data_IF_104988839749
#
_entry.id   IF_104988839749
#
_cell.length_a   1.000
_cell.length_b   1.000
_cell.length_c   1.000
_cell.angle_alpha   90.00
_cell.angle_beta   90.00
_cell.angle_gamma   90.00
#
_symmetry.space_group_name_H-M   'P 1'
#
loop_
_entity.id
_entity.type
_entity.pdbx_description
1 polymer ?
#
# COMPACT_ATOMS: atom_id res chain seq x y z
N UNK A 1 0.18 -5.90 11.94
CA UNK A 1 -0.57 -6.16 10.83
C UNK A 1 -0.13 -7.43 10.06
N UNK A 2 1.06 -7.79 9.74
CA UNK A 2 2.23 -8.71 9.31
C UNK A 2 2.14 -10.29 10.17
N UNK A 3 1.90 -10.24 11.31
CA UNK A 3 1.33 -11.62 11.80
C UNK A 3 0.04 -12.45 11.25
N UNK A 4 -0.53 -11.51 11.45
CA UNK A 4 -2.46 -12.16 10.70
C UNK A 4 -2.60 -12.95 9.10
N UNK A 5 -1.51 -11.86 8.22
CA UNK A 5 -2.06 -11.51 6.92
C UNK A 5 -1.88 -13.17 6.30
N UNK A 6 -0.66 -13.71 6.34
CA UNK A 6 -1.00 -14.73 5.87
C UNK A 6 -1.83 -16.19 6.25
N UNK A 7 -2.41 -15.95 7.39
CA UNK A 7 -3.32 -16.85 8.09
C UNK A 7 -4.77 -16.45 7.93
N UNK A 8 -5.19 -15.56 7.26
CA UNK A 8 -6.48 -14.95 6.96
C UNK A 8 -6.81 -15.56 6.34
N UNK A 9 -6.43 -15.79 4.98
CA UNK A 9 -7.30 -16.92 3.81
C UNK A 9 -7.59 -18.50 4.28
N UNK A 10 -6.40 -18.31 4.92
CA UNK A 10 -6.85 -19.96 5.45
C UNK A 10 -8.13 -20.15 6.82
N UNK A 11 -7.93 -19.64 7.57
CA UNK A 11 -8.66 -19.28 8.68
C UNK A 11 -10.04 -18.93 8.05
N UNK A 12 -10.73 -18.43 7.04
CA UNK A 12 -12.02 -18.46 6.40
C UNK A 12 -12.04 -19.55 5.16
N UNK A 13 -11.25 -19.88 4.87
CA UNK A 13 -11.46 -21.64 3.82
C UNK A 13 -11.43 -22.69 4.71
N UNK A 14 -10.78 -22.54 5.60
CA UNK A 14 -10.54 -24.01 6.11
C UNK A 14 -11.44 -24.51 7.39
N UNK A 15 -11.30 -23.13 8.58
CA UNK A 15 -11.87 -23.24 9.95
C UNK A 15 -13.33 -22.67 9.35
N UNK A 16 -13.93 -21.73 9.29
CA UNK A 16 -15.32 -20.73 9.03
C UNK A 16 -15.57 -21.43 7.45
N UNK A 17 -15.45 -22.36 6.50
CA UNK A 17 -15.71 -23.35 5.44
C UNK A 17 -16.41 -22.01 4.41
N UNK A 18 -15.89 -20.75 4.60
CA UNK A 18 -16.20 -19.63 3.23
C UNK A 18 -15.97 -20.32 1.81
N UNK A 19 -16.27 -20.34 0.87
CA UNK A 19 -15.97 -20.60 -0.34
C UNK A 19 -15.24 -19.22 -0.90
N UNK A 20 -14.48 -19.71 -2.01
CA UNK A 20 -13.36 -18.46 -2.63
C UNK A 20 -14.18 -17.13 -2.78
N UNK A 21 -15.19 -17.40 -3.60
CA UNK A 21 -16.09 -16.16 -3.91
C UNK A 21 -17.01 -15.70 -2.62
N UNK A 22 -17.19 -16.17 -1.61
CA UNK A 22 -17.61 -15.86 -0.41
C UNK A 22 -16.23 -14.83 0.22
N UNK A 23 -15.00 -15.49 0.50
CA UNK A 23 -13.72 -14.56 0.82
C UNK A 23 -13.75 -13.50 -0.39
N UNK A 24 -14.01 -13.57 -1.85
CA UNK A 24 -13.85 -12.40 -2.13
C UNK A 24 -14.47 -11.17 -2.15
N UNK A 25 -16.16 -12.10 -1.20
CA UNK A 25 -16.95 -10.46 -1.48
C UNK A 25 -16.73 -10.04 -0.04
N UNK A 26 -16.13 -10.59 1.14
CA UNK A 26 -15.19 -9.89 2.24
C UNK A 26 -14.15 -8.77 1.55
N UNK A 27 -13.69 -9.07 0.62
CA UNK A 27 -12.43 -8.25 0.29
C UNK A 27 -12.69 -6.99 -0.17
N UNK A 28 -14.27 -7.09 -0.77
CA UNK A 28 -14.97 -6.30 -1.44
C UNK A 28 -15.66 -5.27 -0.55
N UNK A 29 -16.06 -5.71 0.14
CA UNK A 29 -16.96 -4.81 1.55
C UNK A 29 -15.74 -4.00 2.30
N UNK A 30 -13.92 -4.53 2.46
CA UNK A 30 -13.34 -4.03 2.61
C UNK A 30 -13.07 -2.95 2.13
N UNK A 31 -12.70 -2.85 0.38
CA UNK A 31 -12.23 -1.70 -0.19
C UNK A 31 -13.26 -0.78 -0.31
N UNK A 32 -14.86 -1.19 -0.24
CA UNK A 32 -16.03 -0.45 -0.31
C UNK A 32 -15.79 1.01 1.01
N UNK A 33 -15.62 -0.14 1.88
CA UNK A 33 -15.40 0.72 3.29
C UNK A 33 -14.67 1.48 3.26
N UNK A 34 -13.36 1.05 2.80
CA UNK A 34 -12.28 1.96 2.58
C UNK A 34 -12.23 3.16 1.79
N UNK A 35 -13.03 3.04 0.75
CA UNK A 35 -13.10 4.03 0.03
C UNK A 35 -14.24 5.13 0.48
N UNK A 36 -15.66 4.59 1.31
CA UNK A 36 -16.53 5.71 1.87
C UNK A 36 -15.56 6.41 3.24
N UNK A 37 -14.92 5.53 3.70
CA UNK A 37 -13.99 5.74 5.34
C UNK A 37 -12.96 6.93 5.30
N UNK A 38 -11.96 6.25 3.93
CA UNK A 38 -11.11 6.75 3.62
C UNK A 38 -10.40 8.60 4.01
N UNK A 39 -11.50 9.33 2.97
CA UNK A 39 -11.69 10.91 3.06
C UNK A 39 -11.83 11.24 4.60
N UNK A 40 -12.79 10.74 5.55
CA UNK A 40 -13.28 11.04 6.54
C UNK A 40 -12.62 10.89 7.72
N UNK A 41 -11.68 9.86 7.88
CA UNK A 41 -11.27 9.46 9.05
C UNK A 41 -10.19 10.49 8.90
N UNK A 42 -8.82 11.01 8.15
CA UNK A 42 -8.14 12.41 8.32
C UNK A 42 -8.53 13.56 8.71
N UNK A 43 -9.83 13.57 8.38
CA UNK A 43 -10.45 15.13 8.99
C UNK A 43 -11.30 14.98 10.38
N UNK A 44 -11.60 13.79 10.36
CA UNK A 44 -12.32 13.43 12.16
C UNK A 44 -10.80 13.42 13.09
N UNK A 45 -9.64 12.79 12.79
CA UNK A 45 -8.47 12.92 13.60
C UNK A 45 -7.88 14.14 13.58
N UNK A 46 -7.38 15.07 12.35
CA UNK A 46 -7.59 16.60 13.16
C UNK A 46 -8.42 17.11 13.47
N UNK A 47 -9.34 17.10 13.69
CA UNK A 47 -10.39 17.94 14.32
C UNK A 47 -10.65 17.28 15.75
N UNK A 48 -10.41 15.93 16.12
CA UNK A 48 -11.12 15.54 17.89
C UNK A 48 -9.60 14.94 18.01
N UNK A 49 -8.70 15.07 17.79
CA UNK A 49 -7.02 14.61 18.11
C UNK A 49 -6.73 13.12 17.50
N UNK A 50 -5.45 13.84 16.75
CA UNK A 50 -4.87 12.43 16.47
C UNK A 50 -4.39 11.39 17.04
N UNK A 51 -3.93 11.56 18.49
CA UNK A 51 -3.25 10.56 19.29
C UNK A 51 -4.63 9.43 19.78
N UNK A 52 -6.08 10.28 20.16
CA UNK A 52 -7.32 9.40 20.03
C UNK A 52 -7.53 8.80 18.74
N UNK A 53 -7.41 9.11 17.97
CA UNK A 53 -7.71 8.06 16.16
C UNK A 53 -6.62 7.43 16.26
N UNK A 54 -5.30 7.36 16.80
CA UNK A 54 -4.43 6.39 16.97
C UNK A 54 -5.27 5.06 17.57
N UNK A 55 -5.67 5.58 18.94
CA UNK A 55 -6.22 4.79 19.92
C UNK A 55 -7.16 4.05 19.09
N UNK A 56 -8.04 5.11 18.25
CA UNK A 56 -9.42 4.28 17.70
C UNK A 56 -8.89 3.57 16.54
N UNK A 57 -8.02 3.41 15.98
CA UNK A 57 -7.14 2.48 15.10
C UNK A 57 -6.89 1.23 15.66
N UNK A 58 -6.37 1.12 17.04
CA UNK A 58 -5.91 0.38 17.16
C UNK A 58 -7.30 -1.05 18.29
N UNK A 59 -7.87 -0.08 18.31
CA UNK A 59 -9.64 -0.31 19.27
C UNK A 59 -10.13 -1.34 17.59
N UNK A 60 -10.10 -0.72 16.49
CA UNK A 60 -10.61 -1.20 15.55
C UNK A 60 -10.17 -2.44 14.89
N UNK A 61 -8.49 -2.67 15.76
CA UNK A 61 -7.85 -3.79 14.82
C UNK A 61 -8.17 -4.97 15.80
N UNK A 62 -8.37 -4.47 17.22
CA UNK A 62 -8.68 -5.60 18.21
C UNK A 62 -10.44 -6.27 17.60
N UNK A 63 -11.37 -5.59 17.49
CA UNK A 63 -12.11 -5.58 17.47
C UNK A 63 -12.53 -6.65 16.20
N UNK A 64 -11.91 -5.74 14.95
CA UNK A 64 -11.78 -6.76 13.86
C UNK A 64 -11.58 -7.84 14.09
N UNK A 65 -10.00 -8.55 14.27
CA UNK A 65 -9.97 -10.18 14.48
C UNK A 65 -10.54 -10.60 15.73
N UNK A 66 -11.16 -10.17 16.42
CA UNK A 66 -12.51 -11.00 17.40
C UNK A 66 -13.34 -11.43 16.44
N UNK A 67 -13.89 -10.15 15.99
CA UNK A 67 -14.82 -10.80 14.68
C UNK A 67 -14.45 -12.03 13.89
N UNK A 68 -13.53 -12.00 13.47
CA UNK A 68 -13.34 -12.85 11.91
C UNK A 68 -13.02 -14.22 12.92
N UNK A 69 -12.24 -14.08 14.29
CA UNK A 69 -12.59 -15.74 15.11
C UNK A 69 -13.43 -15.70 15.52
N UNK A 70 -14.69 -15.50 15.58
CA UNK A 70 -16.08 -16.01 15.66
C UNK A 70 -16.52 -16.88 14.61
N UNK A 71 -16.00 -16.60 13.46
CA UNK A 71 -16.47 -17.40 12.32
C UNK A 71 -17.90 -17.56 11.68
N UNK A 72 -18.69 -16.64 12.40
CA UNK A 72 -20.54 -16.34 11.80
C UNK A 72 -20.28 -15.34 10.67
N UNK A 73 -20.66 -15.88 9.61
CA UNK A 73 -20.86 -14.82 8.11
C UNK A 73 -20.67 -13.33 8.60
N UNK A 74 -21.74 -12.98 9.30
CA UNK A 74 -22.15 -11.53 9.53
C UNK A 74 -21.44 -10.72 10.36
N UNK A 75 -20.80 -11.45 11.23
CA UNK A 75 -19.72 -10.86 11.68
C UNK A 75 -18.34 -10.60 10.84
N UNK A 76 -17.85 -11.49 10.26
CA UNK A 76 -16.94 -11.64 9.38
C UNK A 76 -17.45 -10.30 8.02
N UNK A 77 -18.35 -10.43 7.65
CA UNK A 77 -18.58 -8.73 6.93
C UNK A 77 -18.39 -7.63 7.56
N UNK A 78 -18.99 -7.39 9.11
CA UNK A 78 -18.88 -6.48 9.75
C UNK A 78 -17.32 -6.50 9.73
N UNK A 79 -16.51 -7.30 10.34
CA UNK A 79 -15.01 -7.21 10.06
C UNK A 79 -14.57 -6.58 9.21
N UNK A 80 -15.07 -6.53 8.11
CA UNK A 80 -14.64 -6.14 6.74
C UNK A 80 -15.11 -4.25 7.12
N UNK A 81 -16.02 -3.88 7.33
CA UNK A 81 -16.49 -2.67 7.14
C UNK A 81 -15.39 -2.11 8.36
N UNK A 82 -15.45 -2.23 10.02
CA UNK A 82 -14.64 -2.11 10.68
C UNK A 82 -12.33 -2.33 10.34
N UNK A 83 -12.49 -2.90 9.07
CA UNK A 83 -10.95 -3.17 8.27
C UNK A 83 -10.80 -2.24 7.38
N UNK A 84 -11.81 -1.64 6.56
CA UNK A 84 -12.01 -0.48 5.44
C UNK A 84 -11.90 0.97 6.69
N UNK A 85 -12.73 1.36 7.92
CA UNK A 85 -12.49 2.37 8.39
C UNK A 85 -11.33 2.56 9.32
N UNK A 86 -10.47 1.42 10.04
CA UNK A 86 -9.40 1.42 10.07
C UNK A 86 -7.88 1.47 9.12
N UNK A 87 -8.14 1.25 7.70
CA UNK A 87 -7.45 1.40 6.66
C UNK A 87 -7.03 3.16 6.46
N UNK A 88 -8.46 3.78 6.57
CA UNK A 88 -8.52 4.94 6.46
C UNK A 88 -7.39 6.01 7.86
N UNK A 89 -7.64 5.37 8.86
CA UNK A 89 -7.15 6.05 9.86
C UNK A 89 -5.17 5.52 9.61
N UNK A 90 -4.55 4.20 9.49
CA UNK A 90 -3.29 4.12 9.30
C UNK A 90 -2.92 4.99 8.75
N UNK A 91 -3.17 5.36 7.29
CA UNK A 91 -2.44 6.16 6.70
C UNK A 91 -2.41 7.78 6.93
N UNK A 92 -3.51 7.73 7.82
CA UNK A 92 -3.70 9.40 7.65
C UNK A 92 -2.56 9.72 9.38
N UNK A 93 -3.55 9.38 10.03
CA UNK A 93 -3.33 9.93 11.69
C UNK A 93 -1.95 10.12 12.30
N UNK A 94 -1.15 8.36 11.89
CA UNK A 94 -0.08 8.32 12.37
C UNK A 94 1.33 9.21 11.99
N UNK A 95 1.14 9.24 10.57
CA UNK A 95 2.50 9.86 10.26
C UNK A 95 1.97 12.02 10.10
N UNK A 96 0.57 11.90 10.12
CA UNK A 96 0.18 13.20 10.65
C UNK A 96 0.35 14.25 12.03
N UNK A 97 0.68 12.79 13.14
CA UNK A 97 0.68 13.00 14.39
C UNK A 97 2.51 13.25 14.38
N UNK A 98 3.00 12.46 14.18
CA UNK A 98 4.58 12.50 13.83
C UNK A 98 5.01 14.28 12.92
N UNK A 99 4.45 14.37 12.05
CA UNK A 99 4.57 16.33 11.56
C UNK A 99 4.12 16.77 12.43
N UNK A 100 3.11 16.85 12.79
CA UNK A 100 2.95 18.03 13.60
C UNK A 100 3.90 18.01 15.12
N UNK A 101 4.04 16.82 15.87
CA UNK A 101 5.25 16.58 16.76
C UNK A 101 6.24 17.46 16.16
N UNK A 102 6.73 16.86 14.95
CA UNK A 102 8.17 17.55 14.49
C UNK A 102 8.18 19.06 14.39
N UNK A 103 7.22 19.53 14.40
CA UNK A 103 6.82 20.48 13.94
C UNK A 103 7.20 21.84 15.66
N UNK A 104 5.97 21.19 16.52
CA UNK A 104 6.66 21.65 17.88
C UNK A 104 7.42 21.29 18.77
N UNK A 105 8.45 20.59 17.97
CA UNK A 105 9.60 20.10 19.36
C UNK A 105 10.91 21.12 17.83
N UNK A 106 10.84 21.21 17.04
CA UNK A 106 11.62 22.12 16.08
C UNK A 106 11.39 23.31 16.12
N UNK A 107 9.91 24.22 16.83
CA UNK A 107 9.84 25.11 17.25
C UNK A 107 9.90 26.60 16.27
N UNK A 108 9.69 25.67 15.01
CA UNK A 108 9.36 26.45 13.66
C UNK A 108 10.55 27.16 12.74
N UNK A 109 11.87 25.39 12.87
CA UNK A 109 12.72 25.38 12.06
C UNK A 109 12.39 24.12 10.75
N UNK A 110 11.68 24.82 9.97
CA UNK A 110 11.13 23.98 8.92
C UNK A 110 12.48 22.71 8.32
N UNK A 111 13.40 23.59 7.95
CA UNK A 111 14.50 22.28 7.40
C UNK A 111 14.64 21.81 8.32
N UNK A 112 14.77 21.69 9.96
CA UNK A 112 15.90 20.58 10.97
C UNK A 112 14.12 19.66 10.92
N UNK A 113 12.79 20.08 11.36
CA UNK A 113 12.21 19.30 11.33
C UNK A 113 11.77 18.65 10.18
N UNK A 114 11.81 18.77 8.94
CA UNK A 114 12.02 18.19 7.71
C UNK A 114 13.35 17.13 7.24
N UNK A 115 14.34 17.80 8.05
CA UNK A 115 15.63 16.58 7.94
C UNK A 115 15.26 15.19 8.69
N UNK A 116 14.72 15.83 10.15
CA UNK A 116 14.53 14.60 10.96
C UNK A 116 13.14 13.91 10.69
N UNK A 117 12.40 14.26 10.28
CA UNK A 117 11.14 13.75 9.45
C UNK A 117 11.80 12.21 8.52
N UNK A 118 12.26 13.21 7.63
CA UNK A 118 13.17 12.25 6.48
C UNK A 118 13.79 10.71 7.04
N UNK A 119 14.57 11.45 7.85
CA UNK A 119 15.28 10.25 8.68
C UNK A 119 14.21 9.89 9.62
N UNK A 120 13.48 9.74 10.41
CA UNK A 120 12.70 8.92 11.01
C UNK A 120 11.81 8.13 9.84
N UNK A 121 11.17 8.50 9.04
CA UNK A 121 10.35 7.61 8.19
C UNK A 121 11.25 6.69 7.59
N UNK A 122 12.36 7.65 7.12
CA UNK A 122 13.77 6.05 6.54
C UNK A 122 13.56 4.88 7.66
N UNK A 123 13.85 5.12 9.18
CA UNK A 123 14.47 3.96 10.12
C UNK A 123 12.81 3.32 10.37
N UNK A 124 11.36 3.74 10.43
CA UNK A 124 10.65 3.86 10.77
C UNK A 124 10.27 2.27 9.40
N UNK A 125 10.59 2.59 7.69
CA UNK A 125 10.48 1.53 7.02
C UNK A 125 11.50 0.42 7.23
N UNK A 126 12.67 0.78 7.71
CA UNK A 126 13.99 -0.57 8.40
C UNK A 126 12.98 -1.42 9.30
N UNK A 127 12.54 -0.94 10.48
CA UNK A 127 12.22 -1.20 11.61
C UNK A 127 10.84 -2.12 11.03
N UNK A 128 9.94 -1.74 9.95
CA UNK A 128 8.48 -2.06 10.00
C UNK A 128 9.00 -3.65 8.82
N UNK A 129 10.38 -4.17 8.39
CA UNK A 129 10.65 -4.73 7.58
C UNK A 129 11.48 -5.87 8.53
N UNK A 130 12.20 -5.29 9.49
CA UNK A 130 12.64 -6.28 10.37
C UNK A 130 11.40 -6.98 11.66
N UNK A 131 10.44 -6.04 11.79
CA UNK A 131 9.19 -6.64 12.40
C UNK A 131 8.79 -7.69 12.02
N UNK A 132 8.41 -7.46 10.66
CA UNK A 132 7.43 -8.11 9.59
C UNK A 132 7.93 -9.73 9.57
N UNK A 133 9.25 -9.61 9.18
CA UNK A 133 10.35 -11.04 9.34
C UNK A 133 10.13 -11.95 10.63
N UNK A 134 10.53 -11.35 11.45
CA UNK A 134 10.45 -11.76 12.74
C UNK A 134 9.25 -11.62 13.40
N UNK A 135 8.00 -11.20 13.27
CA UNK A 135 6.79 -11.36 13.54
C UNK A 135 6.03 -13.00 12.34
N UNK A 136 6.79 -12.79 11.26
CA UNK A 136 6.22 -13.79 10.43
C UNK A 136 7.19 -15.08 10.82
N UNK A 137 8.16 -14.98 11.10
CA UNK A 137 8.61 -16.64 12.10
C UNK A 137 7.95 -16.94 13.27
N UNK A 138 7.50 -15.52 14.09
CA UNK A 138 6.81 -15.84 15.34
C UNK A 138 5.63 -16.79 15.33
N UNK A 139 5.07 -16.13 14.20
CA UNK A 139 3.32 -17.05 14.04
C UNK A 139 3.53 -18.03 13.12
N UNK A 140 4.49 -18.06 12.44
CA UNK A 140 4.69 -19.71 11.32
C UNK A 140 5.23 -20.74 12.49
N UNK A 141 5.79 -20.56 13.72
CA UNK A 141 6.32 -21.33 14.76
C UNK A 141 5.11 -21.72 15.42
N UNK A 142 4.08 -20.48 16.13
CA UNK A 142 3.13 -20.32 16.82
C UNK A 142 1.56 -21.48 16.39
N UNK A 143 1.51 -21.16 14.82
CA UNK A 143 0.78 -21.85 14.10
C UNK A 143 1.04 -23.16 14.07
N UNK A 144 2.57 -23.84 13.94
CA UNK A 144 2.69 -25.41 13.91
C UNK A 144 2.47 -25.83 15.27
N UNK A 145 2.29 -25.26 16.55
CA UNK A 145 2.23 -25.72 17.88
C UNK A 145 1.17 -25.37 18.77
N UNK A 146 0.34 -24.32 18.00
CA UNK A 146 -0.90 -23.99 18.60
C UNK A 146 -2.19 -23.29 18.09
N UNK A 147 -2.00 -23.95 16.82
CA UNK A 147 -3.29 -23.60 15.57
C UNK A 147 -3.13 -22.66 15.13
N UNK A 148 -4.26 -22.64 13.98
CA UNK A 148 -4.40 -20.96 13.57
C UNK A 148 -5.15 -19.79 14.22
N UNK A 149 -5.52 -19.55 15.24
CA UNK A 149 -6.10 -18.95 16.10
C UNK A 149 -4.62 -17.97 16.82
N UNK A 150 -3.47 -19.03 16.94
CA UNK A 150 -2.35 -17.84 17.13
C UNK A 150 -1.74 -16.92 17.10
N UNK A 151 -1.64 -16.80 16.06
CA UNK A 151 -0.80 -16.12 15.04
C UNK A 151 -2.18 -14.16 15.47
N UNK A 152 -3.19 -14.27 15.49
CA UNK A 152 -4.30 -13.43 16.22
C UNK A 152 -4.33 -13.10 17.36
N UNK A 153 -4.33 -14.23 18.05
CA UNK A 153 -3.66 -13.54 19.62
C UNK A 153 -2.58 -12.67 19.86
N UNK A 154 -1.31 -13.08 19.21
CA UNK A 154 -0.31 -12.43 19.05
C UNK A 154 -0.69 -11.48 18.36
N UNK A 155 -1.17 -11.23 17.67
CA UNK A 155 -2.12 -9.59 16.76
C UNK A 155 -2.38 -8.70 17.54
N UNK A 156 -2.96 -9.15 18.55
CA UNK A 156 -3.77 -8.29 19.43
C UNK A 156 -3.23 -8.16 20.86
N UNK A 157 -2.26 -9.03 21.03
CA UNK A 157 -1.20 -8.90 22.32
C UNK A 157 -0.36 -7.40 21.62
N UNK A 158 0.15 -7.64 20.56
CA UNK A 158 0.77 -6.43 20.09
C UNK A 158 0.19 -5.04 19.93
N UNK A 159 -1.08 -5.73 19.03
CA UNK A 159 -1.81 -4.15 19.57
C UNK A 159 -2.12 -3.45 20.74
N UNK A 160 -2.38 -3.67 21.34
CA UNK A 160 -2.74 -3.41 23.00
C UNK A 160 -1.81 -3.17 23.51
N UNK A 161 -0.33 -3.85 23.58
CA UNK A 161 1.12 -3.65 23.75
C UNK A 161 1.13 -1.77 23.23
N UNK A 162 1.12 -1.42 22.20
CA UNK A 162 1.42 -0.78 21.03
C UNK A 162 0.35 0.58 21.86
N UNK A 163 -0.91 0.07 21.89
CA UNK A 163 -1.86 0.90 22.38
C UNK A 163 -1.73 1.86 23.50
N UNK A 164 -0.70 1.11 24.76
CA UNK A 164 -0.33 1.36 26.01
C UNK A 164 0.98 1.88 25.67
N UNK A 165 1.55 1.59 24.66
CA UNK A 165 3.37 2.68 24.86
C UNK A 165 2.43 4.04 24.01
N UNK A 166 1.33 4.06 23.21
CA UNK A 166 1.13 5.41 22.76
C UNK A 166 0.26 6.27 23.92
N UNK A 167 -0.33 5.50 24.62
CA UNK A 167 -0.77 5.87 25.89
C UNK A 167 -0.24 6.84 26.45
N UNK A 168 1.41 6.13 27.24
CA UNK A 168 2.32 6.66 28.01
C UNK A 168 3.08 7.68 27.14
N UNK A 169 3.91 7.70 26.46
CA UNK A 169 4.42 7.90 24.66
C UNK A 169 4.55 9.26 24.56
N UNK A 170 3.02 9.41 24.04
CA UNK A 170 2.41 10.42 23.14
C UNK A 170 1.35 11.28 23.57
N UNK A 171 1.96 12.52 23.41
CA UNK A 171 1.00 13.85 23.88
C UNK A 171 -0.47 13.27 22.63
N UNK A 172 -1.05 14.38 23.13
CA UNK A 172 -2.18 14.83 22.09
C UNK A 172 -1.81 16.11 21.36
N UNK A 173 -1.87 16.07 19.57
CA UNK A 173 -1.45 17.25 18.80
C UNK A 173 -2.51 17.43 17.75
N UNK A 174 -3.69 17.70 18.23
CA UNK A 174 -4.78 17.88 17.30
C UNK A 174 -3.86 19.50 16.39
N UNK A 175 -4.37 19.48 15.30
CA UNK A 175 -4.49 20.91 14.67
C UNK A 175 -5.43 22.23 14.61
N UNK A 176 -5.73 23.09 15.78
CA UNK A 176 -6.59 23.80 15.81
C UNK A 176 -7.01 24.79 15.13
N UNK A 177 -6.08 24.28 13.67
CA UNK A 177 -6.13 25.09 12.32
C UNK A 177 -7.08 24.66 11.38
N UNK A 178 -7.53 23.39 11.83
CA UNK A 178 -7.78 22.78 10.79
C UNK A 178 -9.46 22.62 10.41
N UNK A 179 -10.28 24.57 11.09
CA UNK A 179 -11.53 25.13 10.75
C UNK A 179 -12.02 25.52 9.87
N UNK A 180 -10.86 25.81 8.93
CA UNK A 180 -11.29 26.21 7.31
C UNK A 180 -11.21 25.24 6.10
N UNK A 181 -12.05 25.01 5.44
CA UNK A 181 -11.63 24.93 3.55
C UNK A 181 -11.28 23.92 3.40
N UNK A 182 -10.93 22.38 3.80
CA UNK A 182 -10.75 21.08 2.96
C UNK A 182 -11.75 20.90 2.39
N UNK A 183 -12.89 20.91 1.40
CA UNK A 183 -13.40 20.78 0.50
C UNK A 183 -12.79 21.74 -0.76
N UNK A 184 -12.54 22.98 -0.34
CA UNK A 184 -11.82 24.08 -1.35
C UNK A 184 -10.30 23.27 -1.99
N UNK A 185 -9.60 22.75 -0.86
CA UNK A 185 -8.28 22.50 -0.73
C UNK A 185 -8.34 20.95 -1.67
N UNK A 186 -9.83 20.66 -1.62
CA UNK A 186 -9.72 19.27 -2.13
C UNK A 186 -10.09 19.72 -3.87
N UNK A 187 -10.80 20.64 -4.33
CA UNK A 187 -11.03 21.04 -5.06
C UNK A 187 -10.08 22.07 -5.94
N UNK A 188 -9.18 22.42 -5.12
CA UNK A 188 -7.67 22.89 -5.86
C UNK A 188 -6.83 22.32 -5.96
N UNK A 189 -6.46 20.76 -5.31
CA UNK A 189 -5.67 20.12 -5.52
C UNK A 189 -6.11 18.79 -6.50
N UNK A 190 -7.37 18.61 -7.11
CA UNK A 190 -7.85 17.81 -7.91
C UNK A 190 -7.85 18.93 -9.22
N UNK A 191 -7.65 19.85 -9.70
CA UNK A 191 -7.09 20.89 -10.30
C UNK A 191 -5.80 20.06 -11.20
N UNK A 192 -4.91 19.87 -9.89
CA UNK A 192 -3.69 18.98 -10.34
C UNK A 192 -3.64 18.32 -11.26
N UNK A 193 -4.90 17.32 -10.77
CA UNK A 193 -4.90 15.98 -12.25
C UNK A 193 -5.07 16.30 -13.64
N UNK A 194 -5.02 18.36 -13.77
CA UNK A 194 -5.22 18.18 -15.04
C UNK A 194 -3.64 18.45 -15.97
N UNK A 195 -3.01 18.37 -14.72
CA UNK A 195 -1.42 17.79 -15.30
C UNK A 195 -1.35 16.76 -15.66
N UNK A 196 -0.91 15.88 -17.50
CA UNK A 196 -0.62 14.59 -17.88
C UNK A 196 0.54 13.83 -16.68
N UNK A 197 1.37 14.14 -16.01
CA UNK A 197 2.05 14.03 -15.32
C UNK A 197 1.51 13.04 -13.72
N UNK A 198 1.10 14.37 -13.54
CA UNK A 198 0.50 13.65 -11.78
C UNK A 198 -1.09 12.61 -11.91
N UNK A 199 -1.75 12.84 -13.24
CA UNK A 199 -2.71 11.87 -13.48
C UNK A 199 -2.12 10.57 -14.09
N UNK A 200 -0.96 10.31 -14.83
CA UNK A 200 -0.28 9.37 -15.16
C UNK A 200 -0.12 8.70 -14.28
N UNK A 201 1.04 9.21 -13.20
CA UNK A 201 1.53 8.60 -11.96
C UNK A 201 0.27 8.33 -10.98
N UNK A 202 -0.81 9.03 -11.45
CA UNK A 202 -1.69 8.48 -10.19
C UNK A 202 -2.27 7.44 -10.60
N UNK A 203 -2.64 7.24 -12.13
CA UNK A 203 -3.01 5.61 -12.38
C UNK A 203 -2.24 4.76 -12.57
N UNK A 204 -0.91 5.01 -12.47
CA UNK A 204 0.22 3.95 -12.53
C UNK A 204 -0.01 3.47 -11.07
N UNK A 205 0.26 4.27 -9.88
CA UNK A 205 0.17 4.10 -8.56
C UNK A 205 -1.27 3.13 -8.12
N UNK A 206 -2.61 4.11 -8.89
CA UNK A 206 -3.80 3.21 -8.40
C UNK A 206 -3.50 1.81 -9.35
N UNK A 207 -3.24 1.44 -9.97
CA UNK A 207 -3.40 0.20 -10.77
C UNK A 207 -2.18 -0.72 -9.91
N UNK A 208 -0.70 -0.09 -9.81
CA UNK A 208 -0.03 -1.08 -9.17
C UNK A 208 -0.37 -1.72 -7.58
N UNK A 209 -1.05 -0.73 -7.00
CA UNK A 209 -1.48 -0.57 -5.38
C UNK A 209 -2.97 -1.79 -5.97
N UNK A 210 -3.60 -1.65 -6.52
CA UNK A 210 -4.63 -2.64 -6.78
C UNK A 210 -4.09 -3.84 -7.30
N UNK A 211 -3.20 -4.15 -8.22
CA UNK A 211 -2.44 -5.45 -8.01
C UNK A 211 -1.55 -6.09 -7.18
N UNK A 212 -0.97 -5.29 -6.25
CA UNK A 212 -0.51 -5.75 -4.83
C UNK A 212 -1.55 -6.28 -4.30
N UNK A 213 -2.49 -5.80 -4.07
CA UNK A 213 -3.94 -6.40 -2.78
C UNK A 213 -4.28 -7.17 -3.77
N UNK A 214 -4.63 -7.43 -5.11
CA UNK A 214 -5.15 -8.83 -5.36
C UNK A 214 -4.28 -9.78 -5.13
N UNK A 215 -3.07 -9.78 -5.81
CA UNK A 215 -1.99 -10.30 -5.15
C UNK A 215 -2.19 -10.77 -4.06
N UNK A 216 -2.33 -10.10 -2.97
CA UNK A 216 -2.17 -10.49 -1.66
C UNK A 216 -3.12 -11.29 -0.90
N UNK A 217 -4.59 -11.59 -2.02
CA UNK A 217 -5.58 -11.84 -1.68
C UNK A 217 -5.26 -13.02 -2.71
N UNK A 218 -4.69 -13.36 -3.52
CA UNK A 218 -4.65 -14.26 -4.74
C UNK A 218 -3.77 -15.58 -4.38
N UNK A 219 -2.56 -15.07 -3.67
CA UNK A 219 -1.20 -16.39 -3.56
C UNK A 219 -1.33 -17.10 -2.81
N UNK A 220 -2.40 -17.25 -1.59
CA UNK A 220 -2.63 -18.43 -0.53
C UNK A 220 -3.68 -19.58 -1.95
N UNK A 221 -4.34 -18.94 -2.14
CA UNK A 221 -5.37 -20.22 -2.90
C UNK A 221 -4.44 -20.19 -4.18
N UNK A 222 -3.80 -19.79 -4.92
CA UNK A 222 -2.50 -20.30 -5.77
C UNK A 222 -1.68 -20.96 -5.33
N UNK A 223 -1.30 -21.01 -4.41
CA UNK A 223 -0.25 -21.82 -4.19
C UNK A 223 -0.70 -23.38 -3.21
N UNK A 224 -2.01 -23.08 -2.55
CA UNK A 224 -2.43 -24.27 -2.21
C UNK A 224 -3.63 -25.24 -2.94
N UNK A 225 -3.87 -24.52 -4.14
CA UNK A 225 -4.37 -25.55 -5.15
C UNK A 225 -3.21 -26.37 -6.07
N UNK A 226 -2.26 -25.75 -6.02
CA UNK A 226 -0.89 -26.19 -6.64
C UNK A 226 -0.06 -27.23 -5.87
N UNK A 227 -0.36 -27.66 -4.27
CA UNK A 227 0.31 -28.42 -3.72
C UNK A 227 -0.91 -29.45 -3.13
N UNK A 228 -1.08 -30.87 -3.35
CA UNK A 228 -1.70 -31.69 -2.62
C UNK A 228 -1.52 -31.77 -1.20
N UNK A 229 0.00 -31.52 -0.75
CA UNK A 229 0.34 -31.74 0.50
C UNK A 229 -0.23 -30.16 1.19
N UNK A 230 0.38 -30.39 2.68
CA UNK A 230 0.08 -29.31 3.74
C UNK A 230 0.95 -28.06 3.34
N UNK A 231 1.12 -26.85 3.48
CA UNK A 231 1.73 -25.61 3.54
C UNK A 231 1.89 -24.97 4.44
N UNK A 232 3.17 -24.84 4.68
CA UNK A 232 3.66 -23.96 5.90
C UNK A 232 3.60 -22.10 5.40
N UNK A 233 2.15 -21.66 5.38
CA UNK A 233 1.67 -20.28 4.91
C UNK A 233 3.10 -19.15 5.58
N UNK A 234 3.09 -19.54 6.70
CA UNK A 234 3.93 -18.19 7.44
C UNK A 234 5.30 -18.25 7.12
N UNK A 235 5.57 -19.54 6.41
CA UNK A 235 7.12 -19.51 6.55
C UNK A 235 7.48 -19.05 5.13
N UNK A 236 6.12 -19.53 3.89
CA UNK A 236 6.56 -18.84 2.25
C UNK A 236 6.17 -17.70 2.26
N UNK A 237 5.44 -17.22 3.48
CA UNK A 237 4.95 -15.51 3.61
C UNK A 237 6.55 -15.07 4.01
N UNK A 238 7.10 -15.32 4.98
CA UNK A 238 8.36 -14.77 5.29
C UNK A 238 9.34 -14.49 3.97
N UNK A 239 9.43 -15.61 3.25
CA UNK A 239 10.23 -15.89 2.16
C UNK A 239 10.05 -14.79 0.86
N UNK A 240 8.85 -14.60 0.89
CA UNK A 240 8.43 -13.40 -0.60
C UNK A 240 8.80 -12.27 0.50
N UNK A 241 8.44 -11.98 1.69
CA UNK A 241 8.90 -10.76 2.51
C UNK A 241 10.61 -10.55 2.38
N UNK A 242 11.51 -11.47 2.19
CA UNK A 242 12.90 -11.56 2.48
C UNK A 242 12.86 -11.04 1.08
N UNK A 243 12.46 -11.50 -0.21
CA UNK A 243 12.51 -11.16 -1.65
C UNK A 243 12.09 -9.18 -1.60
N UNK A 244 10.74 -9.26 -1.51
CA UNK A 244 11.05 -8.03 -1.50
C UNK A 244 11.62 -6.54 -0.86
N UNK A 245 12.11 -6.94 0.15
CA UNK A 245 13.25 -6.16 1.22
C UNK A 245 14.90 -6.55 -0.16
N UNK A 246 14.98 -7.75 -0.35
CA UNK A 246 16.03 -7.59 -1.55
C UNK A 246 16.06 -6.58 -2.84
N UNK A 247 14.38 -6.62 -2.91
CA UNK A 247 14.43 -5.78 -4.45
C UNK A 247 14.50 -4.04 -3.44
N UNK A 248 14.03 -3.95 -2.40
CA UNK A 248 14.03 -2.95 -2.18
C UNK A 248 15.74 -2.02 -1.80
N UNK A 249 16.69 -3.26 -1.57
CA UNK A 249 18.02 -3.15 -1.43
C UNK A 249 18.87 -2.67 -2.88
N UNK A 250 17.96 -3.65 -3.46
CA UNK A 250 18.79 -3.85 -5.28
C UNK A 250 18.24 -1.76 -5.65
N UNK A 251 17.39 -1.92 -5.73
CA UNK A 251 16.88 -0.13 -5.77
C UNK A 251 18.24 0.15 -5.62
N UNK A 252 18.25 0.23 -3.93
CA UNK A 252 19.24 1.43 -3.24
C UNK A 252 20.63 1.20 -4.48
N UNK A 253 21.23 0.37 -4.12
CA UNK A 253 22.82 -0.37 -4.58
C UNK A 253 22.54 0.62 -6.22
N UNK A 254 21.47 0.21 -6.80
CA UNK A 254 21.50 0.92 -8.86
C UNK A 254 21.65 2.49 -8.88
N UNK A 255 20.47 2.81 -7.78
CA UNK A 255 20.77 4.01 -8.19
C UNK A 255 21.45 5.14 -7.70
N UNK A 256 22.78 4.63 -7.21
CA UNK A 256 24.08 5.56 -6.74
C UNK A 256 25.09 4.88 -8.31
N UNK A 257 24.42 3.34 -9.00
CA UNK A 257 25.73 3.57 -9.63
C UNK A 257 25.19 3.67 -11.25
N UNK A 258 24.29 3.62 -11.56
CA UNK A 258 23.24 3.70 -13.26
C UNK A 258 22.48 4.71 -13.22
N UNK A 259 22.83 5.88 -14.13
CA UNK A 259 21.99 6.80 -14.60
C UNK A 259 20.65 6.50 -15.09
N UNK A 260 19.82 6.02 -14.19
CA UNK A 260 18.25 5.28 -14.95
C UNK A 260 17.58 6.39 -15.32
N UNK A 261 16.65 6.25 -15.98
CA UNK A 261 15.38 7.23 -16.44
C UNK A 261 14.37 6.70 -15.43
N UNK A 262 13.63 7.37 -14.14
CA UNK A 262 13.08 7.14 -13.44
C UNK A 262 11.58 6.73 -13.92
N UNK A 263 10.96 7.19 -15.15
CA UNK A 263 9.94 6.90 -15.72
C UNK A 263 10.03 5.79 -16.44
N UNK A 264 11.10 5.50 -17.49
CA UNK A 264 11.24 4.62 -17.73
C UNK A 264 11.12 3.34 -16.71
N UNK A 265 12.25 3.32 -15.59
CA UNK A 265 12.01 2.27 -14.82
C UNK A 265 11.10 1.67 -14.19
N UNK A 266 9.79 2.96 -13.54
CA UNK A 266 8.74 2.32 -13.52
C UNK A 266 7.96 1.72 -14.56
N UNK A 267 7.95 2.01 -15.77
CA UNK A 267 6.98 1.12 -16.39
C UNK A 267 7.66 -0.50 -16.84
N UNK A 268 9.07 -0.11 -16.62
CA UNK A 268 9.85 -1.72 -16.64
C UNK A 268 9.33 -2.33 -15.37
N UNK A 269 8.93 -1.69 -14.20
CA UNK A 269 8.66 -2.89 -13.20
C UNK A 269 7.48 -3.28 -13.32
N UNK A 270 6.46 -2.77 -13.53
CA UNK A 270 5.09 -2.33 -13.53
C UNK A 270 4.60 -3.86 -14.93
N UNK A 271 5.48 -3.94 -16.27
CA UNK A 271 5.50 -4.87 -17.34
C UNK A 271 6.33 -5.89 -16.62
N UNK A 272 7.25 -6.10 -15.80
CA UNK A 272 8.18 -6.88 -15.21
C UNK A 272 6.91 -7.82 -14.46
N UNK A 273 6.24 -6.98 -13.74
CA UNK A 273 5.18 -7.74 -12.27
C UNK A 273 4.08 -8.06 -13.18
N UNK A 274 3.34 -7.77 -14.51
CA UNK A 274 2.73 -8.28 -15.49
C UNK A 274 3.55 -9.59 -15.68
N UNK A 275 4.06 -10.10 -16.54
CA UNK A 275 5.00 -10.89 -16.68
C UNK A 275 5.03 -11.91 -15.97
N UNK A 276 5.26 -11.88 -14.39
CA UNK A 276 5.45 -13.03 -13.65
C UNK A 276 4.23 -13.01 -13.05
N UNK A 277 3.06 -12.19 -13.23
CA UNK A 277 1.77 -13.01 -13.08
C UNK A 277 1.13 -13.68 -13.89
N UNK A 278 1.59 -13.62 -15.21
CA UNK A 278 0.99 -14.61 -16.38
C UNK A 278 1.92 -15.80 -16.30
N UNK A 279 3.08 -15.71 -15.74
CA UNK A 279 3.75 -17.08 -15.68
C UNK A 279 3.24 -17.66 -14.78
N UNK A 280 2.61 -17.27 -13.82
CA UNK A 280 2.37 -17.48 -12.69
C UNK A 280 0.93 -18.43 -12.99
N UNK A 281 0.28 -18.02 -13.84
CA UNK A 281 -1.20 -18.20 -14.10
C UNK A 281 -0.68 -19.48 -15.75
N UNK A 282 -0.14 -19.38 -16.43
CA UNK A 282 1.01 -20.58 -17.61
C UNK A 282 1.37 -21.58 -17.40
N UNK A 283 2.05 -21.24 -16.01
CA UNK A 283 3.13 -22.47 -16.00
C UNK A 283 2.54 -22.96 -14.90
N UNK A 284 2.42 -24.59 -14.67
CA UNK A 284 2.12 -25.32 -13.53
C UNK A 284 2.98 -25.40 -12.82
N UNK A 285 2.55 -26.10 -11.34
CA UNK A 285 3.30 -26.70 -10.74
C UNK A 285 3.64 -25.79 -9.03
N UNK A 286 3.94 -25.81 -8.00
CA UNK A 286 4.01 -25.27 -6.79
C UNK A 286 5.51 -24.23 -6.83
N UNK A 287 6.38 -24.82 -7.19
CA UNK A 287 7.84 -24.19 -7.18
C UNK A 287 8.03 -22.96 -7.79
N UNK A 288 7.73 -23.09 -9.55
CA UNK A 288 7.25 -22.52 -10.41
C UNK A 288 6.31 -20.99 -9.68
N UNK A 289 5.36 -21.63 -9.63
CA UNK A 289 4.65 -20.47 -8.89
C UNK A 289 5.24 -20.14 -7.89
N UNK A 290 5.74 -20.31 -6.92
CA UNK A 290 6.14 -19.78 -6.01
C UNK A 290 7.56 -18.96 -6.01
N UNK A 291 8.33 -19.25 -6.96
CA UNK A 291 9.21 -18.00 -7.90
C UNK A 291 8.89 -17.06 -8.22
N UNK A 292 7.65 -17.21 -9.04
CA UNK A 292 7.26 -16.11 -9.77
C UNK A 292 6.74 -14.99 -8.76
N UNK A 293 5.09 -15.62 -7.88
CA UNK A 293 4.87 -14.92 -6.28
C UNK A 293 5.95 -13.76 -5.64
N UNK A 294 7.12 -14.75 -5.41
CA UNK A 294 8.56 -14.16 -5.14
C UNK A 294 8.89 -13.03 -5.36
N UNK A 295 9.18 -13.27 -6.54
CA UNK A 295 10.02 -12.20 -7.15
C UNK A 295 8.90 -10.86 -7.86
N UNK A 296 7.82 -11.10 -8.00
CA UNK A 296 6.73 -10.07 -7.82
C UNK A 296 6.59 -9.37 -6.57
N UNK A 297 6.99 -9.63 -5.84
CA UNK A 297 7.26 -9.22 -4.62
C UNK A 297 8.68 -8.65 -4.33
N UNK A 298 9.56 -9.02 -5.04
CA UNK A 298 10.86 -8.24 -5.21
C UNK A 298 10.84 -7.56 -5.79
N UNK A 299 9.91 -7.30 -7.26
CA UNK A 299 9.56 -6.15 -8.18
C UNK A 299 9.10 -4.91 -7.59
N UNK A 300 7.94 -5.96 -6.34
CA UNK A 300 7.18 -4.56 -5.97
C UNK A 300 7.79 -4.01 -4.55
N UNK A 301 9.31 -4.42 -4.40
CA UNK A 301 9.94 -3.69 -3.24
C UNK A 301 11.14 -2.63 -4.15
N UNK A 302 11.30 -3.17 -5.49
CA UNK A 302 12.06 -2.10 -5.90
C UNK A 302 11.29 -0.78 -6.59
N UNK A 303 10.28 -1.06 -6.85
CA UNK A 303 8.97 -0.19 -7.04
C UNK A 303 8.70 0.72 -6.31
N UNK A 304 8.52 0.30 -4.95
CA UNK A 304 8.16 1.50 -4.22
C UNK A 304 8.82 3.01 -3.68
N UNK A 305 10.13 2.46 -3.41
CA UNK A 305 10.87 3.60 -3.32
C UNK A 305 11.35 4.36 -4.33
N UNK A 306 11.52 3.91 -5.60
CA UNK A 306 11.17 4.53 -7.00
C UNK A 306 10.01 5.29 -7.37
N UNK A 307 8.67 5.09 -7.18
CA UNK A 307 7.05 5.27 -7.37
C UNK A 307 7.46 6.89 -6.55
N UNK A 308 7.86 6.70 -5.16
CA UNK A 308 7.84 7.93 -3.68
C UNK A 308 9.23 8.53 -4.17
N UNK A 309 10.26 8.41 -5.56
CA UNK A 309 10.92 9.24 -5.44
C UNK A 309 9.94 10.56 -6.75
N UNK A 310 9.97 9.80 -7.76
CA UNK A 310 9.01 10.35 -8.38
C UNK A 310 8.01 11.01 -7.94
N UNK A 311 6.85 10.62 -7.38
CA UNK A 311 5.88 11.28 -6.51
C UNK A 311 6.36 12.73 -5.53
N UNK A 312 7.76 12.90 -5.46
CA UNK A 312 8.20 13.60 -4.30
C UNK A 312 8.82 14.91 -5.52
N UNK A 313 8.93 14.70 -6.78
CA UNK A 313 9.63 15.55 -7.82
C UNK A 313 8.65 16.23 -8.69
N UNK A 314 7.13 15.44 -8.92
CA UNK A 314 6.23 15.94 -9.57
C UNK A 314 4.64 17.04 -8.51
N UNK A 315 4.44 15.60 -7.42
CA UNK A 315 3.71 16.46 -6.28
C UNK A 315 4.01 17.89 -5.96
N UNK A 316 3.26 19.00 -5.95
CA UNK A 316 3.39 19.98 -5.17
C UNK A 316 3.37 19.79 -3.40
N UNK A 317 4.42 20.47 -2.66
CA UNK A 317 4.60 19.97 -1.52
C UNK A 317 3.33 20.15 -0.58
N UNK A 318 2.33 21.58 -0.99
CA UNK A 318 1.21 21.94 -0.13
C UNK A 318 -0.25 20.73 -0.33
N UNK A 319 -0.30 20.25 -1.52
CA UNK A 319 -1.12 19.25 -1.87
C UNK A 319 -0.83 17.69 -1.74
N UNK A 320 0.74 17.63 -1.72
CA UNK A 320 0.80 15.89 -1.83
C UNK A 320 -0.24 14.92 -1.02
N UNK A 321 -0.01 15.55 0.31
CA UNK A 321 -1.18 14.51 1.05
C UNK A 321 -2.34 14.20 0.65
N UNK A 322 -3.45 15.34 -0.01
CA UNK A 322 -4.44 15.08 -0.33
C UNK A 322 -4.24 14.66 -1.63
N UNK A 323 -3.49 14.47 -2.91
CA UNK A 323 -3.25 13.69 -3.89
C UNK A 323 -2.95 12.45 -3.65
N UNK A 324 -1.90 12.17 -2.70
CA UNK A 324 -2.02 10.92 -2.33
C UNK A 324 -2.87 10.46 -2.25
N UNK A 325 -4.26 10.57 -1.12
CA UNK A 325 -5.19 10.02 -0.58
C UNK A 325 -6.59 9.88 -1.68
N UNK A 326 -6.25 11.01 -3.28
CA UNK A 326 -7.04 10.66 -3.94
C UNK A 326 -6.36 9.91 -5.05
N UNK A 327 -5.43 9.53 -4.91
CA UNK A 327 -4.71 8.03 -6.31
C UNK A 327 -5.21 6.94 -5.43
N UNK A 328 -5.81 6.90 -4.16
CA UNK A 328 -6.61 5.63 -3.56
C UNK A 328 -7.51 5.46 -4.23
N UNK A 329 -8.59 6.53 -4.94
CA UNK A 329 -9.95 6.70 -5.15
C UNK A 329 -9.55 5.60 -6.64
N UNK A 330 -8.74 5.58 -7.32
CA UNK A 330 -8.76 4.34 -9.24
C UNK A 330 -8.50 3.14 -8.19
N UNK A 331 -7.41 3.09 -7.25
CA UNK A 331 -6.60 1.88 -6.55
C UNK A 331 -7.95 1.21 -6.39
N UNK A 332 -9.17 1.87 -5.19
CA UNK A 332 -10.19 1.04 -4.59
C UNK A 332 -11.06 0.70 -6.02
N UNK A 333 -11.58 1.49 -6.66
CA UNK A 333 -11.84 1.27 -8.23
C UNK A 333 -11.95 0.10 -8.25
N UNK A 334 -10.39 -0.04 -9.47
CA UNK A 334 -10.16 -0.86 -10.09
C UNK A 334 -10.33 -2.24 -9.03
N UNK A 335 -9.95 -2.63 -7.55
CA UNK A 335 -9.55 -3.48 -6.62
C UNK A 335 -11.33 -4.04 -6.88
N UNK A 336 -12.53 -3.37 -6.66
CA UNK A 336 -14.31 -3.75 -6.84
C UNK A 336 -14.73 -4.03 -7.92
N UNK A 337 -14.13 -3.43 -9.04
CA UNK A 337 -14.35 -4.31 -10.29
C UNK A 337 -13.52 -5.64 -10.63
N UNK A 338 -12.58 -5.95 -10.18
CA UNK A 338 -11.91 -7.07 -10.00
C UNK A 338 -12.52 -8.28 -9.01
N UNK A 339 -12.72 -7.37 -8.10
CA UNK A 339 -13.28 -8.37 -6.79
C UNK A 339 -14.88 -9.30 -7.13
N UNK A 340 -15.57 -8.20 -7.86
CA UNK A 340 -16.98 -8.13 -8.53
C UNK A 340 -16.80 -9.32 -9.17
N UNK A 341 -15.74 -9.70 -10.15
CA UNK A 341 -15.96 -10.62 -11.45
C UNK A 341 -15.20 -11.80 -10.81
N UNK A 342 -14.47 -12.24 -9.47
CA UNK A 342 -13.87 -13.28 -8.50
C UNK A 342 -14.67 -14.36 -8.37
N UNK A 343 -16.17 -14.20 -8.63
CA UNK A 343 -17.44 -15.07 -8.51
C UNK A 343 -17.56 -15.92 -9.36
N UNK A 344 -16.96 -15.24 -10.83
CA UNK A 344 -17.34 -16.01 -12.11
C UNK A 344 -15.90 -17.06 -12.44
N UNK A 345 -14.59 -16.87 -11.83
CA UNK A 345 -13.63 -16.89 -11.79
C UNK A 345 -12.45 -18.40 -10.75
N UNK A 346 -11.69 -18.79 -11.26
CA UNK A 346 -10.41 -19.71 -10.54
C UNK A 346 -9.75 -18.33 -10.04
N UNK A 347 -8.87 -18.83 -8.82
CA UNK A 347 -7.67 -18.04 -8.38
C UNK A 347 -6.98 -17.97 -9.90
N UNK A 348 -6.54 -18.96 -10.18
CA UNK A 348 -5.47 -18.65 -11.52
C UNK A 348 -5.95 -17.70 -12.45
N UNK A 349 -7.09 -17.69 -13.11
CA UNK A 349 -7.86 -16.51 -13.60
C UNK A 349 -7.63 -14.85 -12.74
N UNK A 350 -6.98 -15.15 -11.70
CA UNK A 350 -6.60 -14.01 -11.01
C UNK A 350 -5.58 -13.03 -11.86
N UNK A 351 -4.71 -13.97 -11.64
CA UNK A 351 -2.95 -13.75 -12.12
C UNK A 351 -3.02 -13.29 -13.12
N UNK A 352 -3.80 -13.91 -13.96
CA UNK A 352 -4.14 -13.35 -15.54
C UNK A 352 -4.97 -11.79 -15.72
N UNK A 353 -5.77 -11.52 -15.03
CA UNK A 353 -6.21 -10.12 -14.67
C UNK A 353 -5.01 -9.45 -14.56
N UNK A 354 -4.43 -9.71 -13.21
CA UNK A 354 -3.45 -8.54 -12.61
C UNK A 354 -2.22 -8.66 -13.66
N UNK A 355 -1.92 -9.77 -14.51
CA UNK A 355 -1.21 -9.28 -15.72
C UNK A 355 -1.64 -8.40 -16.70
N UNK A 356 -3.08 -8.38 -16.89
CA UNK A 356 -3.50 -7.34 -17.83
C UNK A 356 -3.23 -5.89 -16.97
N UNK A 357 -3.79 -5.72 -16.09
CA UNK A 357 -3.68 -4.85 -15.25
C UNK A 357 -2.19 -4.01 -15.23
N UNK A 358 -1.06 -5.11 -14.94
CA UNK A 358 -0.09 -4.50 -15.24
C UNK A 358 0.45 -3.74 -16.54
N UNK A 359 -0.10 -4.55 -17.67
CA UNK A 359 0.11 -3.86 -19.46
C UNK A 359 -0.65 -2.77 -19.65
N UNK A 360 -1.65 -2.27 -19.18
CA UNK A 360 -2.16 -1.20 -18.90
C UNK A 360 -1.05 0.25 -18.00
N UNK A 361 -0.77 -0.27 -17.07
CA UNK A 361 -0.16 0.47 -16.19
C UNK A 361 1.19 0.26 -16.93
N UNK A 362 1.55 -0.47 -17.50
CA UNK A 362 2.66 -0.13 -18.57
C UNK A 362 2.68 0.98 -19.54
N UNK A 363 2.05 0.68 -20.12
CA UNK A 363 0.87 1.91 -21.23
C UNK A 363 1.15 2.80 -20.91
N UNK A 364 0.22 3.29 -19.98
CA UNK A 364 0.06 4.87 -19.46
C UNK A 364 2.10 5.32 -19.13
N UNK A 365 2.39 3.96 -18.50
CA UNK A 365 4.00 4.29 -18.33
C UNK A 365 4.78 5.09 -19.96
N UNK A 366 4.49 4.35 -20.47
CA UNK A 366 5.43 4.58 -22.02
C UNK A 366 4.78 5.82 -22.56
N UNK A 367 3.23 5.94 -22.15
CA UNK A 367 2.62 7.29 -22.56
C UNK A 367 3.60 8.76 -22.08
N UNK A 368 3.81 8.24 -20.73
CA UNK A 368 4.22 9.40 -20.01
C UNK A 368 5.45 9.40 -20.02
N UNK A 369 6.26 8.79 -20.27
CA UNK A 369 7.87 8.42 -21.37
C UNK A 369 7.97 9.65 -22.33
N UNK A 370 7.29 8.89 -23.28
CA UNK A 370 7.25 9.94 -24.69
C UNK A 370 6.69 11.53 -24.34
N UNK A 371 5.94 11.26 -23.60
CA UNK A 371 5.11 12.83 -23.53
C UNK A 371 5.83 13.71 -22.92
N UNK A 372 6.87 12.97 -22.09
CA UNK A 372 8.11 14.05 -21.56
C UNK A 372 9.22 14.43 -22.24
N UNK A 373 9.65 12.78 -23.57
CA UNK A 373 10.60 13.65 -24.32
C UNK A 373 10.32 14.52 -25.43
N UNK A 374 8.98 14.61 -25.49
CA UNK A 374 8.08 16.12 -26.70
C UNK A 374 8.03 17.06 -25.89
N UNK A 375 7.35 17.10 -25.06
CA UNK A 375 7.36 18.53 -24.30
C UNK A 375 7.68 18.72 -23.20
N UNK A 376 8.93 18.36 -22.72
CA UNK A 376 10.07 18.46 -21.73
C UNK A 376 11.02 19.46 -22.50
N UNK A 377 11.36 18.67 -23.85
CA UNK A 377 12.63 19.63 -24.70
C UNK A 377 11.72 21.17 -25.27
N UNK A 378 9.98 20.91 -25.11
CA UNK A 378 9.72 22.56 -25.66
C UNK A 378 9.85 23.45 -24.68
N UNK A 379 9.42 23.00 -23.33
CA UNK A 379 9.64 23.89 -21.69
C UNK A 379 10.92 24.26 -21.69
N UNK A 380 12.15 23.56 -22.22
CA UNK A 380 13.60 23.87 -21.66
C UNK A 380 14.21 25.12 -22.94
N UNK A 381 13.12 24.39 -24.08
CA UNK A 381 13.46 25.91 -24.94
C UNK A 381 12.72 27.08 -24.70
N UNK A 382 11.71 27.05 -24.42
CA UNK A 382 11.04 28.01 -24.22
C UNK A 382 11.67 28.95 -22.86
N UNK A 383 12.21 28.06 -21.88
CA UNK A 383 13.40 28.93 -20.68
C UNK A 383 14.00 29.38 -21.79
N UNK A 384 14.98 28.72 -22.41
CA UNK A 384 16.45 28.98 -22.95
C UNK A 384 16.22 30.69 -23.93
N UNK A 385 14.82 30.56 -24.68
CA UNK A 385 14.54 31.52 -25.29
C UNK A 385 14.55 32.71 -24.39
N UNK A 386 13.43 32.54 -23.17
CA UNK A 386 13.23 33.74 -22.07
C UNK A 386 14.17 34.13 -21.50
N UNK A 387 15.69 33.81 -21.49
CA UNK A 387 16.70 34.37 -20.95
C UNK A 387 17.48 34.92 -21.58
N UNK A 388 17.50 35.08 -22.91
CA UNK A 388 18.23 35.68 -23.97
C UNK A 388 18.12 37.19 -23.73
N UNK A 389 18.52 38.19 -23.16
CA UNK A 389 17.88 39.58 -23.65
C UNK A 389 18.13 39.97 -25.01
N UNK A 390 16.83 40.50 -25.45
CA UNK A 390 16.79 41.45 -26.67
C UNK A 390 17.70 42.52 -26.44
N UNK A 391 19.37 42.59 -26.90
CA UNK A 391 19.94 43.88 -26.68
C UNK A 391 21.00 43.54 -27.40
N UNK A 392 20.67 43.48 -28.69
CA UNK A 392 22.04 43.74 -29.50
C UNK A 392 21.27 44.55 -30.31
N UNK A 393 21.32 45.77 -30.31
CA UNK A 393 21.25 47.33 -31.16
C UNK A 393 21.78 48.34 -30.96
#
# INVERSE_FOLDING_TARGET
MWAKAPYLYTLFMTVHKFTFAEIGDLYLVDAVAALIFGPITGQLADKYGRRKFCHCYNISIVINLLLRMEGSRPLAYLAQVVTGFGAGLICTTFEAWVVSESEKEFGGYKKEAERFRKRLFKDCTIYDNIVAILTSFICAFAYSHWGIYAPFWISIFLTVLASILIWILWDENGSLIAKEKTWIQYKEASKEFKKPEVLCIGLIEGIANACLNIYLFSWTPILKRSTPGGMNVGFIFTCMLLTMISGTKMFQLLIGTLDFDNYMSIAGCVIIQGILMFLTYAINGFLPRLIFLSLFNGVTGFYNPLNSIIKASILIEKYRALLMNLFRVPLNFYVIIVLLTLRLMNPFTVALIVGVMCIVAFLIGLFLVIYREIYGKIEDKDKVENILPIDIK
#
